data_IF_047856458329
#
_entry.id   IF_047856458329
#
_cell.length_a   1.000
_cell.length_b   1.000
_cell.length_c   1.000
_cell.angle_alpha   90.00
_cell.angle_beta   90.00
_cell.angle_gamma   90.00
#
_symmetry.space_group_name_H-M   'P 1'
#
loop_
_entity.id
_entity.type
_entity.pdbx_description
1 polymer ?
#
# COMPACT_ATOMS: atom_id res chain seq x y z
N UNK A 1 16.82 -8.28 6.49
CA UNK A 1 16.22 -7.08 5.70
C UNK A 1 15.80 -6.17 7.06
N UNK A 2 15.45 -4.76 6.89
CA UNK A 2 15.38 -3.78 8.40
C UNK A 2 14.15 -3.12 7.91
N UNK A 3 12.98 -4.07 8.65
CA UNK A 3 11.25 -3.62 8.29
C UNK A 3 11.30 -2.32 8.85
N UNK A 4 11.80 -2.09 10.12
CA UNK A 4 11.98 -0.96 11.24
C UNK A 4 12.60 0.20 10.35
N UNK A 5 13.61 -0.05 9.12
CA UNK A 5 13.86 1.41 8.83
C UNK A 5 13.04 1.36 7.69
N UNK A 6 12.87 0.94 6.83
CA UNK A 6 11.45 1.21 6.05
C UNK A 6 10.38 1.26 6.59
N UNK A 7 9.93 0.76 7.72
CA UNK A 7 9.01 1.89 8.45
C UNK A 7 9.07 3.10 8.73
N UNK A 8 9.93 3.44 9.32
CA UNK A 8 10.85 5.05 9.75
C UNK A 8 10.83 5.96 8.12
N UNK A 9 11.11 5.16 7.47
CA UNK A 9 11.01 6.33 6.22
C UNK A 9 9.85 6.33 5.51
N UNK A 10 8.85 5.41 5.60
CA UNK A 10 7.71 5.53 5.66
C UNK A 10 6.93 6.50 6.20
N UNK A 11 6.84 6.55 7.52
CA UNK A 11 6.46 7.72 8.49
C UNK A 11 7.09 9.08 8.32
N UNK A 12 8.25 8.87 7.56
CA UNK A 12 8.87 10.05 6.92
C UNK A 12 8.02 11.18 6.53
N UNK A 13 7.41 10.35 5.36
CA UNK A 13 6.73 10.96 4.32
C UNK A 13 5.01 11.22 4.88
N UNK A 14 4.93 11.36 6.09
CA UNK A 14 3.73 11.94 6.61
C UNK A 14 2.31 11.69 6.18
N UNK A 15 2.34 9.93 5.83
CA UNK A 15 1.04 9.12 4.75
C UNK A 15 -0.19 9.39 5.49
N UNK A 16 -0.25 9.98 7.54
CA UNK A 16 -1.76 10.05 8.14
C UNK A 16 -2.81 10.98 7.15
N UNK A 17 -3.77 10.56 6.86
CA UNK A 17 -4.75 10.87 6.24
C UNK A 17 -4.65 10.92 4.85
N UNK A 18 -3.71 10.65 4.58
CA UNK A 18 -2.88 10.54 2.95
C UNK A 18 -4.27 10.23 2.05
N UNK A 19 -4.69 11.05 1.08
CA UNK A 19 -5.60 10.71 0.03
C UNK A 19 -5.07 9.43 -1.09
N UNK A 20 -5.46 8.52 -0.76
CA UNK A 20 -4.67 7.56 -2.23
C UNK A 20 -5.10 7.47 -3.55
N UNK A 21 -4.21 7.73 -4.13
CA UNK A 21 -4.32 8.34 -5.52
C UNK A 21 -3.97 6.65 -6.91
N UNK A 22 -3.92 5.53 -5.98
CA UNK A 22 -3.37 4.45 -6.93
C UNK A 22 -3.14 3.06 -5.96
N UNK A 23 -3.71 2.01 -6.43
CA UNK A 23 -3.24 1.24 -5.89
C UNK A 23 -3.66 -0.02 -6.90
N UNK A 24 -2.40 -0.51 -7.56
CA UNK A 24 -1.98 -1.31 -8.92
C UNK A 24 -1.03 -2.26 -9.10
N UNK A 25 -1.48 -3.17 -9.30
CA UNK A 25 -0.76 -4.93 -9.65
C UNK A 25 -0.41 -5.03 -10.60
N UNK A 26 1.23 -5.18 -10.93
CA UNK A 26 1.69 -5.14 -12.33
C UNK A 26 2.26 -6.49 -12.53
N UNK A 27 2.84 -7.17 -13.56
CA UNK A 27 3.67 -8.56 -13.65
C UNK A 27 3.31 -9.67 -13.39
N UNK A 28 1.61 -9.81 -13.06
CA UNK A 28 1.51 -10.85 -12.52
C UNK A 28 0.83 -10.37 -11.28
N UNK A 29 1.38 -9.96 -10.76
CA UNK A 29 1.20 -9.64 -9.35
C UNK A 29 3.06 -9.44 -8.01
N UNK A 30 3.88 -9.78 -9.19
CA UNK A 30 5.31 -9.56 -8.95
C UNK A 30 5.69 -8.18 -8.66
N UNK A 31 4.66 -6.68 -8.79
CA UNK A 31 4.83 -6.04 -8.35
C UNK A 31 3.70 -5.27 -7.85
N UNK A 32 3.60 -4.34 -6.42
CA UNK A 32 2.57 -3.80 -6.46
C UNK A 32 2.90 -2.07 -6.51
N UNK A 33 1.80 -1.39 -6.68
CA UNK A 33 2.30 0.01 -6.50
C UNK A 33 1.06 0.97 -5.46
N UNK A 34 1.83 1.48 -4.57
CA UNK A 34 0.64 2.55 -3.79
C UNK A 34 1.16 3.93 -4.10
N UNK A 35 0.13 4.67 -4.52
CA UNK A 35 0.89 6.15 -4.79
C UNK A 35 -0.36 7.21 -4.00
N UNK A 36 0.06 8.11 -3.34
CA UNK A 36 -0.80 8.70 -2.11
C UNK A 36 -0.49 10.48 -2.24
N UNK A 37 -1.33 11.43 -1.69
CA UNK A 37 -1.06 12.57 -2.02
C UNK A 37 -0.15 13.12 -1.04
N UNK A 38 0.62 14.05 -1.08
CA UNK A 38 1.33 14.82 -0.24
C UNK A 38 1.72 16.15 -0.58
N UNK A 39 1.73 16.87 0.64
CA UNK A 39 1.55 18.78 0.13
C UNK A 39 2.45 19.35 -1.50
N UNK A 40 3.57 18.80 -1.28
CA UNK A 40 4.81 19.11 -2.20
C UNK A 40 4.53 18.44 -3.30
N UNK A 41 4.59 17.26 -3.24
CA UNK A 41 5.04 15.97 -4.50
C UNK A 41 4.43 15.02 -3.85
N UNK A 42 4.10 13.81 -5.24
CA UNK A 42 2.97 12.68 -4.37
C UNK A 42 4.13 11.80 -3.99
N UNK A 43 3.70 10.37 -3.42
CA UNK A 43 4.95 9.65 -2.85
C UNK A 43 4.25 8.36 -3.58
N UNK A 44 4.99 7.61 -3.88
CA UNK A 44 5.09 6.09 -4.50
C UNK A 44 6.23 5.19 -3.68
N UNK A 45 5.15 3.95 -3.13
CA UNK A 45 5.51 2.99 -2.71
C UNK A 45 6.02 1.78 -3.64
N UNK A 46 6.46 1.28 -4.16
CA UNK A 46 7.03 -0.17 -5.11
C UNK A 46 7.24 -1.10 -3.97
N UNK A 47 6.49 -2.31 -4.29
CA UNK A 47 6.72 -3.27 -3.91
C UNK A 47 7.02 -4.36 -4.98
N UNK A 48 8.50 -4.84 -4.58
CA UNK A 48 8.88 -6.38 -5.51
C UNK A 48 9.61 -7.22 -4.95
N UNK A 49 8.98 -8.60 -6.09
CA UNK A 49 8.89 -9.72 -5.97
C UNK A 49 8.03 -10.03 -4.37
N UNK A 50 6.98 -9.69 -5.26
CA UNK A 50 5.63 -10.09 -4.36
C UNK A 50 4.96 -11.42 -4.35
N UNK A 51 5.42 -12.08 -3.11
CA UNK A 51 4.65 -13.89 -3.70
C UNK A 51 3.10 -13.96 -3.04
N UNK A 52 2.77 -12.66 -2.18
CA UNK A 52 1.52 -12.67 -1.63
C UNK A 52 0.95 -11.75 -1.82
N UNK A 53 -0.27 -11.38 -2.21
CA UNK A 53 -0.83 -10.30 -2.35
C UNK A 53 -2.40 -10.03 -1.91
N UNK A 54 -3.22 -9.37 -1.19
CA UNK A 54 -4.39 -9.99 -0.87
C UNK A 54 -5.17 -8.04 -0.57
N UNK A 55 -6.09 -8.27 -0.55
CA UNK A 55 -6.84 -6.77 -0.64
C UNK A 55 -8.43 -7.14 0.12
N UNK A 56 -8.78 -6.33 1.33
CA UNK A 56 -10.48 -6.86 1.52
C UNK A 56 -11.66 -5.73 1.63
N UNK A 57 -12.37 -5.78 0.92
CA UNK A 57 -13.04 -4.90 0.82
C UNK A 57 -14.75 -5.55 1.09
N UNK A 58 -15.64 -4.76 2.28
CA UNK A 58 -16.69 -5.24 2.40
C UNK A 58 -17.37 -5.15 0.32
N UNK A 59 -18.91 -6.06 0.44
CA UNK A 59 -19.55 -6.18 -0.71
C UNK A 59 -20.49 -4.50 -0.96
N UNK A 60 -20.74 -4.52 0.02
CA UNK A 60 -21.40 -2.75 0.30
C UNK A 60 -20.55 -1.86 -0.39
N UNK A 61 -19.42 -1.98 -0.42
CA UNK A 61 -18.50 -0.96 -0.83
C UNK A 61 -18.50 -0.88 -2.47
N UNK A 62 -18.66 -2.28 -2.84
CA UNK A 62 -18.35 -2.21 -4.44
C UNK A 62 -19.74 -2.31 -5.54
N UNK A 63 -20.80 -2.20 -4.70
CA UNK A 63 -21.85 -2.45 -5.47
C UNK A 63 -21.86 -0.95 -5.98
N UNK A 64 -21.88 0.19 -5.75
CA UNK A 64 -21.46 0.64 -6.61
C UNK A 64 -20.26 1.01 -7.24
N UNK A 65 -19.81 1.21 -8.75
CA UNK A 65 -18.39 1.16 -9.40
C UNK A 65 -17.77 2.44 -9.08
N UNK A 66 -16.79 2.28 -8.26
CA UNK A 66 -16.06 3.07 -7.92
C UNK A 66 -15.32 4.11 -8.75
N UNK A 67 -15.65 3.49 -10.01
CA UNK A 67 -15.13 4.30 -11.68
C UNK A 67 -16.31 5.84 -11.78
N UNK A 68 -17.56 5.46 -11.25
CA UNK A 68 -18.39 6.52 -11.52
C UNK A 68 -18.65 7.27 -10.53
N UNK A 69 -17.84 7.28 -9.45
CA UNK A 69 -17.53 8.27 -8.04
C UNK A 69 -16.64 9.73 -8.97
N UNK A 70 -17.17 10.27 -8.35
CA UNK A 70 -15.99 11.48 -8.05
C UNK A 70 -15.14 11.48 -7.16
N UNK A 71 -14.29 12.34 -7.49
CA UNK A 71 -13.11 12.64 -6.04
C UNK A 71 -12.95 12.65 -5.09
N UNK A 72 -14.26 13.48 -4.39
CA UNK A 72 -14.39 14.31 -3.14
C UNK A 72 -15.42 12.25 -2.75
N UNK A 73 -16.07 11.92 -3.30
CA UNK A 73 -16.65 10.43 -2.64
C UNK A 73 -15.65 9.21 -2.72
N UNK A 74 -14.53 9.35 -3.11
CA UNK A 74 -13.61 8.09 -3.11
C UNK A 74 -13.17 8.28 -1.73
N UNK A 75 -13.19 7.26 -0.70
CA UNK A 75 -12.78 7.71 0.84
C UNK A 75 -11.67 6.90 1.27
N UNK A 76 -10.50 6.42 -0.02
CA UNK A 76 -9.16 5.80 0.24
C UNK A 76 -8.19 6.72 0.87
N UNK A 77 -8.26 6.77 2.25
CA UNK A 77 -7.31 7.44 3.36
C UNK A 77 -6.16 6.84 3.61
N UNK A 78 -4.94 6.72 3.70
CA UNK A 78 -4.47 6.00 4.45
C UNK A 78 -4.42 6.00 6.20
N UNK A 79 -4.67 5.18 6.70
CA UNK A 79 -4.69 5.24 8.10
C UNK A 79 -3.91 4.75 9.14
N UNK A 80 -2.72 3.93 8.70
CA UNK A 80 -2.21 3.01 8.96
C UNK A 80 -1.05 2.14 8.10
N UNK A 81 0.40 2.31 8.67
CA UNK A 81 1.04 1.03 7.06
C UNK A 81 1.87 0.44 8.52
N UNK A 82 2.02 -1.19 8.58
CA UNK A 82 2.79 -1.94 9.62
C UNK A 82 3.75 -2.18 8.18
N UNK A 83 5.15 -2.20 8.65
CA UNK A 83 6.00 -3.51 8.24
C UNK A 83 7.04 -3.67 9.07
N UNK A 84 6.91 -5.33 8.72
CA UNK A 84 7.37 -6.81 9.60
C UNK A 84 8.29 -7.71 8.89
N UNK A 85 9.67 -7.92 9.25
CA UNK A 85 10.31 -8.85 8.82
C UNK A 85 9.90 -10.51 9.19
N UNK A 86 9.99 -11.13 7.86
CA UNK A 86 8.87 -12.57 8.00
C UNK A 86 9.77 -13.57 7.05
N UNK A 87 10.15 -14.93 8.05
CA UNK A 87 10.49 -16.06 7.10
C UNK A 87 9.92 -16.88 6.81
N UNK A 88 9.49 -16.79 5.33
CA UNK A 88 8.68 -17.75 4.87
C UNK A 88 9.50 -18.82 3.81
N UNK A 89 9.26 -19.73 4.19
CA UNK A 89 10.13 -21.03 3.28
C UNK A 89 11.56 -21.08 2.99
N UNK A 90 12.20 -20.85 4.10
CA UNK A 90 13.89 -20.47 4.49
C UNK A 90 13.95 -18.91 3.28
N UNK A 91 12.92 -17.92 2.99
CA UNK A 91 13.66 -16.97 2.43
C UNK A 91 13.12 -15.89 3.71
N UNK A 92 13.74 -14.55 3.43
CA UNK A 92 13.47 -12.98 4.79
C UNK A 92 12.75 -12.51 3.54
N UNK A 93 11.34 -12.20 3.63
CA UNK A 93 10.94 -10.81 3.24
C UNK A 93 10.18 -10.04 4.30
N UNK A 94 9.86 -8.99 3.57
CA UNK A 94 8.73 -8.27 4.24
C UNK A 94 7.01 -7.96 4.29
N UNK A 95 6.34 -8.18 5.43
CA UNK A 95 5.21 -7.94 5.25
C UNK A 95 4.86 -6.84 5.62
N UNK A 96 4.31 -6.23 4.44
CA UNK A 96 2.98 -4.86 4.63
C UNK A 96 2.06 -4.78 4.85
N UNK A 97 1.42 -4.36 6.23
CA UNK A 97 -0.03 -4.22 6.44
C UNK A 97 -0.30 -2.60 5.92
N UNK A 98 -1.55 -2.56 5.32
CA UNK A 98 -2.05 -1.28 5.04
C UNK A 98 -3.46 -1.33 5.15
N UNK A 99 -4.13 -0.14 5.95
CA UNK A 99 -5.27 -0.04 6.52
C UNK A 99 -5.39 1.21 6.05
N UNK A 100 -6.57 1.59 4.84
CA UNK A 100 -7.18 2.06 4.12
C UNK A 100 -8.84 2.46 3.91
N UNK A 101 -9.73 2.51 5.20
CA UNK A 101 -11.16 1.66 5.03
C UNK A 101 -11.40 2.75 3.48
N UNK A 102 -13.00 2.15 3.01
CA UNK A 102 -13.05 0.46 3.21
C UNK A 102 -11.92 -0.77 2.42
N UNK A 103 -10.66 -0.22 2.45
CA UNK A 103 -9.82 -1.49 1.74
C UNK A 103 -8.87 -1.61 2.73
N UNK A 104 -8.79 -2.74 3.23
CA UNK A 104 -7.08 -3.33 3.98
C UNK A 104 -6.20 -4.51 3.34
N UNK A 105 -5.07 -4.05 3.15
CA UNK A 105 -4.28 -4.68 1.94
C UNK A 105 -3.02 -4.95 2.71
N UNK A 106 -2.67 -6.54 2.37
CA UNK A 106 -1.39 -7.30 2.91
C UNK A 106 -0.98 -7.78 1.85
N UNK A 107 0.85 -7.32 1.87
CA UNK A 107 1.25 -7.32 0.62
C UNK A 107 2.99 -7.96 1.52
N UNK A 108 3.39 -9.21 0.79
CA UNK A 108 4.38 -10.23 1.34
C UNK A 108 5.79 -9.78 -0.05
N UNK A 109 6.38 -9.36 0.26
CA UNK A 109 7.39 -8.93 -0.94
C UNK A 109 8.84 -8.95 -0.22
N UNK A 110 9.68 -9.18 -1.28
CA UNK A 110 10.90 -9.06 -1.07
C UNK A 110 11.59 -7.68 -0.86
N UNK A 111 11.33 -6.51 -1.49
CA UNK A 111 11.91 -5.23 -1.25
C UNK A 111 10.57 -3.83 -1.29
N UNK A 112 10.95 -2.59 -0.43
CA UNK A 112 10.08 -1.90 -0.58
C UNK A 112 10.72 -0.77 -0.62
N UNK A 113 10.48 0.18 -1.90
CA UNK A 113 11.02 1.07 -1.62
C UNK A 113 10.12 2.29 -1.92
N UNK A 114 11.19 3.55 -1.95
CA UNK A 114 9.67 4.98 -1.32
C UNK A 114 10.80 6.58 -2.53
N UNK A 115 9.60 6.68 -3.38
CA UNK A 115 9.98 7.73 -4.45
C UNK A 115 8.82 8.76 -4.03
N UNK A 116 9.74 10.10 -4.25
CA UNK A 116 9.10 11.35 -4.40
C UNK A 116 8.74 11.92 -5.77
N UNK A 117 7.43 11.78 -6.38
CA UNK A 117 7.17 11.67 -8.09
C UNK A 117 6.15 13.01 -8.13
#
# INVERSE_FOLDING_TARGET
MNAKKILSEIEAMHYWDARVLKFDSSFFGDEITLVFEDTEFNVKLSFMGCSSFSFVTSTDDRIMPLRELTRPQIPYFLQDIEVTDVLSEGHRLLNCKIIMPPLNAEILCTSISIEKI
#
